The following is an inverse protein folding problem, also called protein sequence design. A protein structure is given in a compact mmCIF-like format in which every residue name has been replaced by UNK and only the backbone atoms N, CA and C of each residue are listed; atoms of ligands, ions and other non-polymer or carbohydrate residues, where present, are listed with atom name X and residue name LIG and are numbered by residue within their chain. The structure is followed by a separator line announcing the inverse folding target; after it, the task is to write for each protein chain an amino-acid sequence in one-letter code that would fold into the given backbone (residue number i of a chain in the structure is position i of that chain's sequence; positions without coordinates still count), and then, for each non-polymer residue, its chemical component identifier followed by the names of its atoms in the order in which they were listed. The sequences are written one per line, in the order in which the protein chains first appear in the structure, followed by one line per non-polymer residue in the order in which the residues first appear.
data_IF_600134513022
#
_entry.id   IF_600134513022
#
_cell.length_a   1.000
_cell.length_b   1.000
_cell.length_c   1.000
_cell.angle_alpha   90.00
_cell.angle_beta   90.00
_cell.angle_gamma   90.00
#
_symmetry.space_group_name_H-M   'P 1'
#
loop_
_entity.id
_entity.type
_entity.pdbx_description
1 polymer ?
#
# COMPACT_ATOMS: atom_id res chain seq x y z
N UNK A 1 -44.39 -21.03 5.46
CA UNK A 1 -42.92 -21.88 4.59
C UNK A 1 -42.37 -20.22 5.17
N UNK A 2 -41.20 -19.76 5.69
CA UNK A 2 -40.10 -18.82 6.19
C UNK A 2 -39.18 -19.31 4.85
N UNK A 3 -38.96 -18.05 4.27
CA UNK A 3 -38.10 -17.30 3.18
C UNK A 3 -36.95 -17.68 3.90
N UNK A 4 -35.78 -18.30 4.06
CA UNK A 4 -34.54 -18.20 4.40
C UNK A 4 -34.11 -17.34 3.64
N UNK A 5 -33.94 -16.29 4.13
CA UNK A 5 -32.89 -15.13 3.64
C UNK A 5 -31.51 -15.69 3.89
N UNK A 6 -30.63 -15.87 2.55
CA UNK A 6 -29.53 -16.39 2.55
C UNK A 6 -28.77 -15.14 2.85
N UNK A 7 -28.28 -14.58 3.88
CA UNK A 7 -27.69 -13.66 4.28
C UNK A 7 -26.24 -14.38 4.58
N UNK A 8 -25.14 -14.41 3.46
CA UNK A 8 -24.16 -14.82 3.57
C UNK A 8 -23.55 -14.01 4.88
N UNK A 9 -22.72 -14.68 5.70
CA UNK A 9 -21.95 -14.28 7.04
C UNK A 9 -21.02 -12.55 6.90
N UNK A 10 -20.70 -11.57 6.88
CA UNK A 10 -20.25 -10.12 6.10
C UNK A 10 -18.88 -10.26 6.26
N UNK A 11 -18.48 -11.61 6.75
CA UNK A 11 -17.02 -12.02 6.75
C UNK A 11 -16.78 -12.94 5.46
N UNK A 12 -17.06 -13.53 4.95
CA UNK A 12 -17.24 -14.53 3.37
C UNK A 12 -17.70 -13.38 2.71
N UNK A 13 -18.28 -12.65 2.43
CA UNK A 13 -18.42 -11.16 1.58
C UNK A 13 -17.03 -10.61 1.50
N UNK A 14 -16.86 -10.35 2.80
CA UNK A 14 -15.20 -9.54 2.66
C UNK A 14 -14.05 -10.17 1.88
N UNK A 15 -13.97 -11.30 2.57
CA UNK A 15 -13.32 -12.55 1.49
C UNK A 15 -13.24 -12.37 0.21
N UNK A 16 -14.87 -12.66 -0.63
CA UNK A 16 -14.55 -12.90 -1.70
C UNK A 16 -14.64 -11.43 -2.12
N UNK A 17 -14.43 -10.29 -1.81
CA UNK A 17 -14.51 -8.74 -2.58
C UNK A 17 -12.86 -8.98 -2.24
N UNK A 18 -12.00 -9.75 -1.03
CA UNK A 18 -10.66 -9.38 -0.66
C UNK A 18 -9.84 -9.71 -1.88
N UNK A 19 -10.19 -11.12 -2.47
CA UNK A 19 -9.62 -11.87 -3.46
C UNK A 19 -9.70 -10.88 -5.28
N UNK A 20 -10.59 -10.20 -5.19
CA UNK A 20 -10.19 -9.01 -6.82
C UNK A 20 -9.11 -8.17 -6.18
N UNK A 21 -8.51 -8.06 -4.68
CA UNK A 21 -7.72 -7.06 -4.66
C UNK A 21 -6.10 -7.33 -4.26
N UNK A 22 -6.03 -9.41 -4.50
CA UNK A 22 -4.65 -10.09 -4.64
C UNK A 22 -4.20 -9.76 -5.66
N UNK A 23 -2.56 -9.80 -5.97
CA UNK A 23 -2.14 -10.27 -6.88
C UNK A 23 -1.96 -11.54 -7.23
N UNK A 24 -1.72 -12.14 -8.73
CA UNK A 24 -1.69 -13.89 -9.19
C UNK A 24 -1.16 -14.32 -8.13
N UNK A 25 -1.20 -15.93 -7.88
CA UNK A 25 -0.38 -16.64 -7.74
C UNK A 25 1.38 -16.93 -7.52
N UNK A 26 1.62 -16.47 -8.79
CA UNK A 26 2.62 -16.48 -9.41
C UNK A 26 3.62 -15.57 -8.82
N UNK A 27 3.08 -14.55 -8.79
CA UNK A 27 3.76 -13.47 -7.77
C UNK A 27 4.49 -13.75 -7.05
N UNK A 28 3.74 -14.65 -5.69
CA UNK A 28 4.51 -14.60 -4.83
C UNK A 28 5.97 -16.06 -4.69
N UNK A 29 6.00 -16.21 -6.34
CA UNK A 29 6.48 -17.32 -6.11
C UNK A 29 7.90 -17.40 -7.22
N UNK A 30 7.39 -15.82 -8.05
CA UNK A 30 8.55 -15.00 -8.88
C UNK A 30 9.84 -14.49 -7.94
N UNK A 31 11.18 -14.86 -8.10
CA UNK A 31 12.23 -14.13 -7.18
C UNK A 31 11.99 -13.24 -7.70
N UNK A 32 12.08 -12.34 -8.61
CA UNK A 32 12.38 -10.67 -9.13
C UNK A 32 11.60 -10.06 -8.54
N UNK A 33 10.33 -10.54 -8.44
CA UNK A 33 9.06 -9.92 -7.22
C UNK A 33 9.32 -9.62 -6.28
N UNK A 34 10.02 -10.73 -5.54
CA UNK A 34 10.57 -10.58 -4.18
C UNK A 34 11.28 -9.60 -3.44
N UNK A 35 12.22 -9.94 -4.69
CA UNK A 35 13.29 -8.62 -4.38
C UNK A 35 12.88 -7.69 -4.79
N UNK A 36 12.23 -7.24 -5.58
CA UNK A 36 11.55 -5.98 -5.77
C UNK A 36 10.60 -5.35 -5.06
N UNK A 37 9.93 -6.36 -4.06
CA UNK A 37 8.74 -6.27 -3.21
C UNK A 37 9.34 -5.58 -1.66
N UNK A 38 10.86 -6.56 -1.72
CA UNK A 38 11.42 -6.03 -0.60
C UNK A 38 12.48 -4.26 -0.93
N UNK A 39 12.52 -4.10 -1.48
CA UNK A 39 12.92 -2.57 -2.08
C UNK A 39 11.73 -1.78 -1.94
N UNK A 40 10.52 -1.94 -2.11
CA UNK A 40 9.28 -1.33 -2.11
C UNK A 40 9.20 -1.08 -0.82
N UNK A 41 9.05 -2.28 0.02
CA UNK A 41 8.80 -1.78 1.66
C UNK A 41 9.63 -1.06 2.14
N UNK A 42 10.71 -1.18 2.03
CA UNK A 42 11.64 -0.50 2.83
C UNK A 42 11.48 0.98 2.10
N UNK A 43 11.22 1.54 0.88
CA UNK A 43 10.51 2.49 0.40
C UNK A 43 9.32 3.22 1.01
N UNK A 44 8.50 2.24 1.41
CA UNK A 44 7.34 2.56 1.61
C UNK A 44 7.10 2.99 3.35
N UNK A 45 7.76 2.12 3.55
CA UNK A 45 8.38 1.98 5.28
C UNK A 45 8.84 3.73 5.56
N UNK A 46 10.21 3.70 4.82
CA UNK A 46 10.72 4.96 4.66
C UNK A 46 9.99 6.07 4.38
N UNK A 47 8.71 6.30 3.67
CA UNK A 47 8.58 7.47 3.18
C UNK A 47 6.62 7.82 3.75
N UNK A 48 6.46 6.69 4.77
CA UNK A 48 4.65 6.95 5.28
C UNK A 48 4.86 7.16 6.50
N UNK A 49 5.85 7.80 7.05
CA UNK A 49 6.63 8.61 8.25
C UNK A 49 5.85 9.98 8.99
N UNK A 50 4.55 9.76 8.96
CA UNK A 50 3.81 11.00 9.42
C UNK A 50 3.38 11.20 10.77
N UNK A 51 2.57 12.34 10.98
CA UNK A 51 2.81 12.59 12.60
C UNK A 51 1.79 12.13 13.51
N UNK A 52 0.92 11.27 12.88
CA UNK A 52 -0.02 10.06 13.31
C UNK A 52 0.06 8.92 11.84
N UNK A 53 0.75 8.34 12.26
CA UNK A 53 1.29 6.78 11.57
C UNK A 53 -0.06 6.13 11.30
N UNK A 54 -0.58 5.96 9.83
CA UNK A 54 -1.61 5.41 9.76
C UNK A 54 -1.36 3.94 8.24
N UNK A 55 -1.31 2.89 9.38
CA UNK A 55 -0.59 1.45 8.52
C UNK A 55 -1.81 1.61 7.37
N UNK A 56 -3.44 2.15 7.54
CA UNK A 56 -3.77 2.01 6.26
C UNK A 56 -3.02 2.46 4.94
N UNK A 57 -2.17 3.08 5.15
CA UNK A 57 -1.72 3.60 3.80
C UNK A 57 -0.59 3.66 3.48
N UNK A 58 0.64 2.91 3.96
CA UNK A 58 1.71 1.92 3.52
C UNK A 58 0.69 0.81 3.13
N UNK A 59 0.06 0.11 3.74
CA UNK A 59 -0.75 -0.95 3.08
C UNK A 59 -0.99 -0.93 1.67
N UNK A 60 -2.42 0.40 1.71
CA UNK A 60 -2.93 -0.11 0.50
C UNK A 60 -1.47 0.44 -0.94
N UNK A 61 -0.53 1.44 -0.57
CA UNK A 61 0.49 1.09 -1.69
C UNK A 61 1.06 -0.36 -1.67
N UNK A 62 1.45 -0.52 -0.76
CA UNK A 62 2.16 -2.11 -0.92
C UNK A 62 0.80 -3.32 -2.08
N UNK A 63 -0.28 -3.39 -1.61
CA UNK A 63 -1.02 -3.48 -2.77
C UNK A 63 -1.15 -3.29 -4.07
N UNK A 64 -1.37 -1.93 -4.04
CA UNK A 64 -1.11 -1.44 -5.27
C UNK A 64 0.32 -1.91 -6.46
N UNK A 65 1.32 -1.87 -5.80
CA UNK A 65 2.45 -2.22 -6.25
C UNK A 65 2.44 -4.05 -6.58
N UNK A 66 1.87 -4.48 -5.58
CA UNK A 66 1.93 -5.90 -5.89
C UNK A 66 1.35 -6.50 -6.79
N UNK A 67 0.14 -5.70 -7.00
CA UNK A 67 -1.02 -5.38 -8.03
C UNK A 67 -0.82 -5.05 -9.66
N UNK A 68 -0.02 -4.09 -9.59
CA UNK A 68 0.65 -3.37 -10.96
C UNK A 68 1.86 -4.57 -11.35
N UNK A 69 2.82 -4.82 -10.63
CA UNK A 69 4.25 -5.35 -10.96
C UNK A 69 3.64 -6.91 -11.24
N UNK A 70 2.76 -7.25 -10.80
CA UNK A 70 2.43 -8.75 -11.44
C UNK A 70 1.55 -8.75 -12.80
N UNK A 71 1.32 -7.73 -13.47
CA UNK A 71 0.57 -8.00 -14.15
C UNK A 71 1.56 -6.84 -15.46
N UNK A 72 1.76 -6.15 -14.92
CA UNK A 72 2.80 -4.91 -15.82
C UNK A 72 3.90 -4.34 -15.50
N UNK A 73 4.49 -3.86 -16.37
CA UNK A 73 5.54 -3.20 -16.41
C UNK A 73 5.77 -2.21 -15.78
N UNK A 74 6.60 -1.58 -15.15
CA UNK A 74 6.96 -0.15 -14.64
C UNK A 74 6.63 0.96 -15.99
N UNK A 75 5.73 2.08 -16.02
CA UNK A 75 5.88 2.88 -17.30
C UNK A 75 7.25 3.93 -17.34
N UNK A 76 7.46 3.73 -18.26
CA UNK A 76 8.79 5.26 -18.75
C UNK A 76 8.25 6.43 -18.96
N UNK A 77 8.16 7.45 -18.05
CA UNK A 77 7.94 8.23 -17.82
C UNK A 77 9.11 9.28 -18.30
N UNK A 78 9.95 8.88 -17.47
CA UNK A 78 10.84 9.63 -17.17
C UNK A 78 12.19 9.08 -18.24
N UNK A 79 12.50 9.72 -19.45
CA UNK A 79 13.70 9.03 -20.17
C UNK A 79 14.54 8.37 -19.88
N UNK A 80 15.64 8.98 -18.91
CA UNK A 80 16.60 8.49 -17.75
C UNK A 80 17.11 9.34 -16.55
N UNK A 81 17.59 8.92 -15.64
CA UNK A 81 18.05 6.91 -15.37
C UNK A 81 16.34 6.26 -15.32
N UNK A 82 16.49 5.09 -15.77
CA UNK A 82 15.72 4.39 -15.63
C UNK A 82 15.13 4.10 -14.15
N UNK A 83 15.91 4.25 -13.07
CA UNK A 83 15.46 3.93 -11.53
C UNK A 83 14.87 5.38 -10.97
N UNK A 84 14.74 6.14 -11.88
CA UNK A 84 13.67 7.68 -11.70
C UNK A 84 11.87 6.70 -11.25
N UNK A 85 12.10 6.34 -12.67
CA UNK A 85 10.45 5.61 -12.31
C UNK A 85 10.12 5.03 -11.89
N UNK A 86 10.81 3.82 -11.15
CA UNK A 86 10.67 3.22 -10.32
C UNK A 86 10.20 3.76 -9.14
N UNK A 87 11.07 4.70 -8.78
CA UNK A 87 11.01 5.61 -7.37
C UNK A 87 9.63 6.50 -7.81
N UNK A 88 9.35 7.17 -8.83
CA UNK A 88 8.57 8.12 -9.33
C UNK A 88 7.15 6.93 -8.66
N UNK A 89 7.11 5.50 -9.50
CA UNK A 89 5.91 4.76 -9.17
C UNK A 89 5.41 4.77 -7.96
N UNK A 90 6.54 4.38 -7.00
CA UNK A 90 6.65 3.78 -5.54
C UNK A 90 5.84 5.05 -5.25
N UNK A 91 6.68 6.46 -5.35
CA UNK A 91 5.76 7.58 -4.78
C UNK A 91 4.38 7.82 -5.05
N UNK A 92 4.10 7.50 -6.32
CA UNK A 92 2.92 7.72 -7.34
C UNK A 92 1.78 6.40 -6.02
N UNK A 93 1.97 5.10 -5.79
CA UNK A 93 1.13 4.30 -5.49
C UNK A 93 1.05 4.98 -4.04
N UNK A 94 2.00 5.11 -3.38
CA UNK A 94 1.93 5.81 -1.63
C UNK A 94 1.31 7.00 -1.47
N UNK A 95 1.05 8.28 -2.74
CA UNK A 95 0.25 9.54 -3.03
C UNK A 95 -1.32 8.71 -2.89
N UNK A 96 -1.48 8.09 -4.42
CA UNK A 96 -2.59 7.32 -4.29
C UNK A 96 -3.50 6.74 -2.92
N UNK A 97 -2.49 6.31 -2.39
CA UNK A 97 -3.05 5.48 -1.38
C UNK A 97 -3.56 6.37 -0.21
N UNK A 98 -2.39 7.63 0.25
CA UNK A 98 -2.78 8.48 0.69
C UNK A 98 -4.16 9.35 0.36
N UNK A 99 -4.25 9.71 -1.06
CA UNK A 99 -5.35 10.23 -1.65
C UNK A 99 -6.67 9.49 -1.13
N UNK A 100 -6.57 8.18 -1.22
CA UNK A 100 -7.41 6.93 -1.14
C UNK A 100 -8.33 7.02 0.88
N UNK A 101 -7.17 7.47 1.17
CA UNK A 101 -7.25 7.60 2.79
C UNK A 101 -7.70 8.93 3.36
N UNK A 102 -7.29 10.23 2.37
CA UNK A 102 -7.72 11.61 3.16
C UNK A 102 -8.25 12.20 1.86
N UNK A 103 -9.53 12.14 2.37
CA UNK A 103 -10.13 13.52 1.14
C UNK A 103 -9.81 14.73 1.32
N UNK A 104 -8.70 15.23 2.16
CA UNK A 104 -8.22 16.37 2.19
C UNK A 104 -6.57 16.26 1.59
N UNK A 105 -6.11 15.21 0.61
CA UNK A 105 -4.41 15.39 0.25
C UNK A 105 -4.37 16.53 -0.90
N UNK A 106 -3.53 17.14 -0.54
CA UNK A 106 -2.77 18.37 -1.55
C UNK A 106 -1.78 17.86 -2.08
N UNK A 107 -1.57 17.78 -3.74
CA UNK A 107 -0.23 17.62 -4.23
C UNK A 107 0.88 18.10 -4.25
N UNK A 108 0.15 19.91 -4.26
CA UNK A 108 1.73 20.85 -3.90
C UNK A 108 2.01 20.46 -2.60
N UNK A 109 1.53 20.61 -1.39
CA UNK A 109 2.14 19.88 -0.17
C UNK A 109 3.01 18.37 0.14
N UNK A 110 2.45 17.85 -0.76
CA UNK A 110 3.11 16.35 -0.82
C UNK A 110 5.10 16.80 -1.84
N UNK A 111 4.49 17.01 -2.92
CA UNK A 111 5.55 17.33 -3.57
C UNK A 111 6.84 18.62 -2.73
N UNK A 112 6.19 19.68 -1.92
CA UNK A 112 6.71 20.66 -0.96
C UNK A 112 7.45 19.69 -0.54
N UNK A 113 6.76 18.80 1.14
CA UNK A 113 7.42 18.26 1.93
C UNK A 113 8.45 17.35 0.83
N UNK A 114 8.32 16.69 0.13
CA UNK A 114 9.46 15.38 -0.36
C UNK A 114 10.56 16.70 -0.72
N UNK A 115 10.50 17.80 -1.45
CA UNK A 115 11.35 18.99 -1.64
C UNK A 115 12.01 19.56 -0.88
N UNK A 116 11.60 19.43 0.66
CA UNK A 116 12.17 19.71 2.03
C UNK A 116 13.05 18.80 2.86
N UNK A 117 12.38 17.73 2.64
CA UNK A 117 12.95 16.47 3.19
C UNK A 117 14.60 16.21 2.75
N UNK A 118 15.92 16.60 3.71
CA UNK A 118 17.24 15.93 3.29
C UNK A 118 17.41 15.02 2.53
N UNK A 119 17.04 14.19 3.01
CA UNK A 119 16.78 12.51 2.67
C UNK A 119 16.07 12.38 0.98
N UNK A 120 15.41 13.15 0.53
CA UNK A 120 14.50 12.70 -0.32
C UNK A 120 14.53 14.23 -1.40
N UNK A 121 15.99 14.88 -1.87
CA UNK A 121 16.09 15.74 -2.66
C UNK A 121 16.31 15.01 -3.88
N UNK A 122 16.50 13.97 -3.93
CA UNK A 122 17.06 13.50 -5.39
C UNK A 122 15.46 12.48 -5.73
N UNK A 123 14.47 12.58 -5.38
CA UNK A 123 12.94 12.32 -5.81
C UNK A 123 12.24 13.58 -6.51
N UNK A 124 13.21 14.74 -6.97
CA UNK A 124 12.03 15.50 -7.44
C UNK A 124 11.77 15.20 -9.48
N UNK A 125 10.34 15.69 -8.81
CA UNK A 125 9.38 15.17 -10.19
C UNK A 125 8.74 16.28 -10.75
N UNK A 126 8.69 16.07 -11.55
CA UNK A 126 7.64 17.18 -12.50
C UNK A 126 6.36 16.81 -12.15
N UNK A 127 5.42 17.89 -12.18
CA UNK A 127 4.41 17.11 -11.55
C UNK A 127 3.53 16.80 -12.95
N UNK A 128 3.78 16.99 -14.34
CA UNK A 128 3.65 16.11 -15.53
C UNK A 128 3.97 14.97 -15.52
N UNK A 129 4.85 14.41 -15.10
CA UNK A 129 5.38 13.20 -14.89
C UNK A 129 5.29 12.30 -13.59
N UNK A 130 4.39 12.88 -12.77
CA UNK A 130 3.51 12.18 -11.48
C UNK A 130 3.08 12.27 -12.15
N UNK A 131 1.66 12.96 -12.50
CA UNK A 131 0.11 12.77 -13.40
C UNK A 131 -0.28 11.71 -14.13
N UNK A 132 1.35 11.46 -15.19
CA UNK A 132 1.41 10.43 -16.17
C UNK A 132 1.22 9.09 -15.44
N UNK A 133 2.68 8.98 -14.40
CA UNK A 133 2.62 8.21 -13.87
C UNK A 133 1.54 7.71 -12.92
N UNK A 134 0.60 8.17 -11.90
CA UNK A 134 -0.63 7.98 -11.64
C UNK A 134 -2.21 7.76 -12.51
N UNK A 135 -1.75 7.89 -13.56
CA UNK A 135 -3.09 7.92 -14.62
C UNK A 135 -2.76 6.39 -14.80
N UNK A 136 -1.24 6.18 -15.01
CA UNK A 136 -0.99 4.97 -15.82
C UNK A 136 -1.30 3.73 -14.62
N UNK A 137 -0.99 3.99 -13.18
CA UNK A 137 -1.17 3.20 -12.15
C UNK A 137 -2.53 2.58 -11.94
N UNK A 138 -3.41 3.72 -11.74
CA UNK A 138 -5.16 3.96 -12.10
C UNK A 138 -5.66 3.33 -13.19
N UNK A 139 -5.32 3.44 -14.45
CA UNK A 139 -5.57 2.81 -15.40
C UNK A 139 -5.47 1.24 -15.74
N UNK A 140 -3.86 1.01 -15.39
CA UNK A 140 -3.26 -0.29 -14.81
C UNK A 140 -4.04 -1.46 -13.57
N UNK A 141 -4.91 -0.93 -12.56
CA UNK A 141 -5.81 -1.50 -12.00
C UNK A 141 -6.91 -0.91 -11.96
N UNK A 142 -7.42 -0.59 -13.43
CA UNK A 142 -9.04 -0.66 -13.68
C UNK A 142 -9.59 0.45 -12.80
N UNK A 143 -8.77 0.86 -12.18
CA UNK A 143 -9.50 2.40 -11.44
C UNK A 143 -9.82 1.48 -9.98
N UNK A 144 -9.69 0.31 -9.56
CA UNK A 144 -10.02 -0.49 -8.63
C UNK A 144 -8.56 -0.07 -7.23
N UNK A 145 -9.26 0.84 -6.57
CA UNK A 145 -8.31 1.78 -5.54
C UNK A 145 -8.93 1.11 -4.34
N UNK A 146 -10.05 1.55 -4.05
CA UNK A 146 -10.88 0.67 -3.11
C UNK A 146 -10.20 -0.71 -2.76
N UNK A 147 -9.21 -1.08 -2.17
CA UNK A 147 -8.58 -2.26 -1.91
C UNK A 147 -9.51 -2.72 -0.92
N UNK A 148 -10.65 -3.40 -0.48
CA UNK A 148 -10.56 -4.78 0.76
C UNK A 148 -9.11 -5.34 1.02
N UNK A 149 -8.79 -5.10 1.81
CA UNK A 149 -7.39 -5.21 2.40
C UNK A 149 -7.09 -5.83 4.10
N UNK A 150 -6.64 -6.68 4.17
CA UNK A 150 -6.58 -7.68 5.28
C UNK A 150 -6.27 -6.83 6.59
N UNK A 151 -6.31 -4.82 6.73
CA UNK A 151 -6.04 -4.35 7.49
C UNK A 151 -8.26 -3.94 8.12
N UNK A 152 -8.91 -4.53 7.21
CA UNK A 152 -10.24 -3.94 6.74
C UNK A 152 -11.03 -5.08 7.92
N UNK A 153 -10.32 -6.29 8.40
CA UNK A 153 -10.45 -7.06 9.02
C UNK A 153 -9.51 -6.98 10.87
N UNK A 154 -8.89 -5.65 10.75
CA UNK A 154 -8.29 -5.63 12.12
C UNK A 154 -9.37 -5.48 13.33
N UNK A 155 -10.21 -4.67 12.22
CA UNK A 155 -11.23 -4.24 13.77
C UNK A 155 -12.06 -5.39 14.24
N UNK A 156 -12.35 -5.94 13.22
CA UNK A 156 -12.82 -7.85 13.69
C UNK A 156 -12.23 -8.24 14.45
N UNK A 157 -10.96 -8.50 14.71
CA UNK A 157 -10.06 -9.05 15.54
C UNK A 157 -10.15 -8.63 16.53
N UNK A 158 -9.58 -7.82 16.49
CA UNK A 158 -9.36 -6.73 17.85
C UNK A 158 -10.56 -6.45 18.82
N UNK A 159 -11.96 -6.74 18.32
CA UNK A 159 -13.19 -6.87 19.14
C UNK A 159 -13.31 -8.29 19.81
N UNK A 160 -12.54 -9.19 18.89
CA UNK A 160 -12.58 -10.49 19.91
C UNK A 160 -11.13 -10.78 20.98
N UNK A 161 -10.07 -9.54 21.02
CA UNK A 161 -9.47 -9.70 21.90
C UNK A 161 -9.89 -9.34 23.25
N UNK A 162 -9.07 -10.03 25.01
CA UNK A 162 -9.27 -10.12 25.80
C UNK A 162 -9.16 -8.40 26.52
N UNK A 163 -8.04 -7.86 25.84
CA UNK A 163 -7.57 -6.63 26.21
C UNK A 163 -7.55 -5.13 26.04
N UNK A 164 -7.58 -3.94 26.54
CA UNK A 164 -7.66 -2.51 25.94
C UNK A 164 -7.48 -2.33 24.31
N UNK A 165 -8.51 -2.25 23.77
CA UNK A 165 -8.48 -2.20 22.33
C UNK A 165 -7.40 -1.19 21.72
N UNK A 166 -7.53 -0.45 22.22
CA UNK A 166 -6.58 1.15 21.74
C UNK A 166 -4.67 0.85 21.63
N UNK A 167 -3.76 -0.03 22.96
CA UNK A 167 -2.77 -0.68 22.41
C UNK A 167 -2.72 -1.17 21.76
N UNK A 168 -3.67 -2.48 21.24
CA UNK A 168 -3.39 -3.64 20.43
C UNK A 168 -3.77 -3.24 18.88
N UNK A 169 -4.15 -2.30 18.60
CA UNK A 169 -4.77 -1.60 17.33
C UNK A 169 -3.47 -1.48 17.02
N UNK A 170 -2.83 -0.11 17.63
CA UNK A 170 -1.37 0.17 16.99
C UNK A 170 -0.62 -0.81 16.59
N UNK A 171 0.03 -1.62 17.47
CA UNK A 171 0.59 -3.37 17.30
C UNK A 171 0.39 -4.02 16.16
N UNK A 172 -0.89 -4.43 16.29
CA UNK A 172 -1.64 -4.93 14.96
C UNK A 172 -1.32 -4.46 13.59
N UNK A 173 -1.98 -3.68 13.88
CA UNK A 173 -1.35 -2.53 12.42
C UNK A 173 0.04 -2.44 11.92
N UNK A 174 0.72 -2.17 12.96
CA UNK A 174 2.41 -1.97 12.99
C UNK A 174 2.93 -3.62 12.27
N UNK A 175 2.15 -4.69 13.44
CA UNK A 175 2.60 -6.23 12.94
C UNK A 175 2.57 -6.61 11.28
N UNK A 176 1.05 -5.94 11.34
CA UNK A 176 0.44 -6.04 9.87
C UNK A 176 1.44 -5.74 8.48
N UNK A 177 1.92 -4.50 9.15
CA UNK A 177 2.95 -3.71 7.60
C UNK A 177 4.19 -4.41 8.03
N UNK A 178 4.47 -4.58 8.91
CA UNK A 178 6.17 -5.56 9.69
C UNK A 178 5.88 -6.60 8.67
N UNK A 179 4.81 -7.46 8.42
CA UNK A 179 5.16 -8.76 7.99
C UNK A 179 5.04 -9.12 6.61
N UNK A 180 4.55 -7.90 6.23
CA UNK A 180 4.87 -7.37 4.24
C UNK A 180 6.15 -7.33 4.02
N UNK A 181 7.17 -6.68 5.00
CA UNK A 181 8.48 -7.28 4.97
C UNK A 181 8.86 -9.08 5.42
N UNK A 182 9.26 -9.47 4.76
CA UNK A 182 10.35 -10.92 5.57
C UNK A 182 10.91 -10.22 6.14
N UNK A 183 10.25 -10.46 7.71
CA UNK A 183 10.93 -10.27 8.77
C UNK A 183 12.29 -10.56 9.00
N UNK A 184 13.22 -10.26 9.44
CA UNK A 184 14.13 -10.72 10.15
C UNK A 184 13.70 -10.39 11.92
N UNK A 185 13.03 -11.09 12.10
CA UNK A 185 12.92 -10.76 13.95
C UNK A 185 13.07 -10.70 15.04
N UNK A 186 14.83 -10.10 14.76
CA UNK A 186 16.19 -10.02 15.83
C UNK A 186 16.35 -8.50 16.48
N UNK A 187 14.91 -7.91 15.98
CA UNK A 187 15.70 -6.10 16.76
C UNK A 187 14.32 -5.60 17.80
N UNK A 188 13.24 -6.27 17.51
CA UNK A 188 12.24 -6.08 18.84
C UNK A 188 12.34 -6.24 20.04
N UNK A 189 13.22 -7.07 20.36
CA UNK A 189 14.13 -7.07 21.86
C UNK A 189 15.12 -6.46 22.44
N UNK A 190 15.48 -5.64 22.00
CA UNK A 190 16.47 -4.42 22.99
C UNK A 190 16.35 -3.70 23.09
#
# INVERSE_FOLDING_TARGET
MREIRNDEDPLSQLFNVEKEFMPPSIYAETFLFHAFRRIATIFIETNSECDNFDAFIPYLAMNYIDRFVSTRDIPIVIPRPASKNTYLFLTCCLTIASKMRNDSFKLSEFLQYERTQKNRRHLQFETKDVFQMELSICAGLQWKMRSVTSICFADYFINLLPESPTIVLRFVHHLIVISQGGCEISEIFL
#
